data_IF_433554614327
#
_entry.id   IF_433554614327
#
_cell.length_a   1.000
_cell.length_b   1.000
_cell.length_c   1.000
_cell.angle_alpha   90.00
_cell.angle_beta   90.00
_cell.angle_gamma   90.00
#
_symmetry.space_group_name_H-M   'P 1'
#
loop_
_entity.id
_entity.type
_entity.pdbx_description
1 polymer ?
#
# COMPACT_ATOMS: atom_id res chain seq x y z
N UNK A 1 -17.52 -0.40 7.71
CA UNK A 1 -16.60 -1.54 7.46
C UNK A 1 -15.03 -1.33 6.83
N UNK A 2 -15.65 -1.71 5.36
CA UNK A 2 -14.87 -1.88 4.23
C UNK A 2 -13.43 -0.65 3.91
N UNK A 3 -14.05 0.78 4.67
CA UNK A 3 -12.77 1.44 4.62
C UNK A 3 -11.94 1.66 6.20
N UNK A 4 -12.26 0.68 7.05
CA UNK A 4 -11.18 0.58 8.16
C UNK A 4 -10.45 -0.45 7.68
N UNK A 5 -10.97 -1.55 7.19
CA UNK A 5 -10.37 -2.71 6.34
C UNK A 5 -8.96 -1.88 5.43
N UNK A 6 -9.41 -1.12 4.25
CA UNK A 6 -8.18 -0.48 3.40
C UNK A 6 -7.57 0.08 4.71
N UNK A 7 -7.87 1.03 5.85
CA UNK A 7 -6.86 1.54 5.75
C UNK A 7 -5.80 1.05 7.40
N UNK A 8 -6.66 -0.44 8.01
CA UNK A 8 -5.61 -0.98 8.16
C UNK A 8 -4.27 -1.77 7.37
N UNK A 9 -4.73 -2.44 5.93
CA UNK A 9 -3.82 -3.03 5.31
C UNK A 9 -2.87 -1.85 4.75
N UNK A 10 -3.56 -0.96 4.77
CA UNK A 10 -2.18 0.46 4.47
C UNK A 10 -1.40 1.04 5.71
N UNK A 11 -1.57 0.61 6.92
CA UNK A 11 -0.92 0.88 7.96
C UNK A 11 0.06 -0.23 8.12
N UNK A 12 -0.64 -1.33 8.11
CA UNK A 12 0.08 -2.57 8.02
C UNK A 12 1.84 -2.80 6.60
N UNK A 13 1.09 -2.16 5.44
CA UNK A 13 1.96 -2.16 4.60
C UNK A 13 3.20 -0.91 5.15
N UNK A 14 3.04 -0.12 5.47
CA UNK A 14 3.57 0.72 5.91
C UNK A 14 4.85 0.41 7.53
N UNK A 15 3.70 -0.70 7.83
CA UNK A 15 4.75 -0.62 9.22
C UNK A 15 5.73 -2.02 8.98
N UNK A 16 5.55 -2.70 8.02
CA UNK A 16 6.55 -3.84 7.63
C UNK A 16 7.29 -3.26 6.82
N UNK A 17 7.36 -1.43 6.09
CA UNK A 17 8.43 -1.13 5.09
C UNK A 17 9.60 -0.70 5.68
N UNK A 18 8.88 0.18 6.64
CA UNK A 18 9.26 1.06 7.77
C UNK A 18 10.16 0.64 9.05
N UNK A 19 9.44 -0.42 9.29
CA UNK A 19 9.56 -0.82 11.05
C UNK A 19 10.94 -2.01 10.73
N UNK A 20 10.15 -3.16 9.95
CA UNK A 20 10.80 -4.39 9.93
C UNK A 20 11.86 -4.34 8.52
N UNK A 21 11.40 -3.27 7.69
CA UNK A 21 12.35 -3.52 6.20
C UNK A 21 11.67 -4.88 5.27
N UNK A 22 10.59 -5.37 5.42
CA UNK A 22 10.33 -6.35 5.04
C UNK A 22 9.76 -6.45 3.91
N UNK A 23 10.12 -6.03 2.85
CA UNK A 23 9.51 -5.29 1.35
C UNK A 23 8.70 -6.53 0.35
N UNK A 24 8.77 -7.83 0.77
CA UNK A 24 7.88 -8.51 0.48
C UNK A 24 6.03 -8.75 1.05
N UNK A 25 6.50 -8.58 2.63
CA UNK A 25 5.40 -8.43 3.49
C UNK A 25 4.70 -7.52 2.72
N UNK A 26 5.56 -6.08 3.06
CA UNK A 26 4.49 -4.93 2.26
C UNK A 26 4.00 -4.36 1.19
N UNK A 27 4.23 -5.35 -0.10
CA UNK A 27 4.45 -5.89 -1.46
C UNK A 27 2.49 -6.70 -1.30
N UNK A 28 2.63 -7.98 -0.37
CA UNK A 28 1.22 -8.65 0.28
C UNK A 28 0.16 -8.06 0.31
N UNK A 29 0.18 -6.92 1.52
CA UNK A 29 -0.71 -5.95 2.11
C UNK A 29 -0.85 -5.39 0.83
N UNK A 30 -0.26 -4.56 0.22
CA UNK A 30 -0.36 -3.48 -0.49
C UNK A 30 -1.42 -3.89 -1.75
N UNK A 31 -0.89 -5.04 -2.25
CA UNK A 31 -1.35 -6.12 -3.23
C UNK A 31 -3.15 -6.61 -2.99
N UNK A 32 -3.05 -6.96 -1.69
CA UNK A 32 -4.55 -7.09 -1.15
C UNK A 32 -5.39 -6.46 -0.92
N UNK A 33 -4.90 -5.03 -0.46
CA UNK A 33 -5.45 -3.67 -0.62
C UNK A 33 -5.72 -2.96 -2.08
N UNK A 34 -5.33 -3.88 -2.87
CA UNK A 34 -5.95 -3.22 -4.15
C UNK A 34 -6.81 -4.02 -4.76
N UNK A 35 -6.62 -5.36 -4.63
CA UNK A 35 -7.84 -6.95 -4.46
C UNK A 35 -8.98 -6.31 -3.99
N UNK A 36 -8.90 -6.22 -2.55
CA UNK A 36 -10.37 -5.55 -1.63
C UNK A 36 -11.00 -4.60 -2.27
N UNK A 37 -9.97 -2.92 -2.53
CA UNK A 37 -10.37 -2.19 -3.49
C UNK A 37 -11.46 -2.04 -4.64
N UNK A 38 -10.69 -3.25 -5.41
CA UNK A 38 -11.74 -3.15 -6.42
C UNK A 38 -13.22 -4.32 -6.47
N UNK A 39 -12.50 -5.07 -5.31
CA UNK A 39 -13.92 -6.45 -5.06
C UNK A 39 -15.23 -5.85 -4.82
N UNK A 40 -14.58 -4.61 -3.54
CA UNK A 40 -15.68 -3.72 -3.28
C UNK A 40 -16.11 -2.35 -3.80
N UNK A 41 -15.80 -2.38 -5.15
CA UNK A 41 -15.38 -1.01 -5.45
C UNK A 41 -15.32 0.53 -4.74
N UNK A 42 -14.28 0.03 -4.35
CA UNK A 42 -13.82 1.62 -3.47
C UNK A 42 -13.21 2.58 -4.07
N UNK A 43 -13.41 3.82 -3.99
CA UNK A 43 -12.11 5.03 -4.56
C UNK A 43 -11.65 5.10 -3.21
N UNK A 44 -10.03 4.54 -3.37
CA UNK A 44 -8.89 4.87 -2.86
C UNK A 44 -9.19 6.47 -2.64
N UNK A 45 -8.42 6.97 -1.64
CA UNK A 45 -7.97 8.54 -1.90
C UNK A 45 -7.10 8.46 -2.56
N UNK A 46 -6.47 9.39 -3.78
CA UNK A 46 -5.67 9.87 -4.68
C UNK A 46 -4.28 10.18 -4.17
N UNK A 47 -4.22 10.77 -2.33
CA UNK A 47 -3.19 10.67 -1.59
C UNK A 47 -2.32 9.13 -1.32
N UNK A 48 -2.90 8.22 -0.73
CA UNK A 48 -3.00 6.52 -0.51
C UNK A 48 -2.02 6.09 -1.83
N UNK A 49 -3.47 6.40 -3.32
CA UNK A 49 -3.01 5.76 -4.12
C UNK A 49 -2.04 5.55 -4.91
N UNK A 50 -1.42 6.91 -5.19
CA UNK A 50 0.11 7.90 -5.58
C UNK A 50 1.49 6.90 -4.51
N UNK A 51 0.60 6.73 -3.25
CA UNK A 51 2.04 6.33 -2.64
C UNK A 51 2.41 4.43 -3.25
N UNK A 52 1.35 3.84 -3.86
CA UNK A 52 1.70 2.36 -4.32
C UNK A 52 1.90 2.37 -5.90
N UNK A 53 2.82 1.68 -6.13
CA UNK A 53 3.22 1.30 -7.41
C UNK A 53 2.31 0.70 -8.28
N UNK A 54 1.99 0.91 -9.11
CA UNK A 54 0.69 0.25 -9.71
C UNK A 54 1.20 -0.83 -10.70
N UNK A 55 2.63 -1.12 -10.93
CA UNK A 55 3.03 -2.48 -11.67
C UNK A 55 3.30 -3.63 -10.19
N UNK A 56 3.97 -3.36 -9.54
CA UNK A 56 4.41 -4.08 -8.33
C UNK A 56 3.47 -3.94 -7.60
N UNK A 57 2.92 -3.30 -7.18
CA UNK A 57 2.35 -2.78 -5.56
C UNK A 57 3.07 -2.77 -4.59
N UNK A 58 4.31 -2.11 -5.13
CA UNK A 58 4.98 -1.59 -3.54
C UNK A 58 4.74 -0.89 -3.31
N UNK A 59 4.80 0.10 -2.04
CA UNK A 59 4.95 0.91 -1.08
C UNK A 59 5.79 1.89 -1.69
N UNK A 60 5.71 2.62 -2.12
CA UNK A 60 6.76 4.17 -2.45
C UNK A 60 6.61 4.81 -1.47
N UNK A 61 7.90 4.86 -0.76
CA UNK A 61 9.12 5.81 0.59
C UNK A 61 10.12 6.86 -0.34
N UNK A 62 9.77 7.75 -0.74
CA UNK A 62 10.91 8.73 -0.65
C UNK A 62 12.37 8.23 -0.26
N UNK A 63 12.97 8.06 -1.10
CA UNK A 63 14.74 7.27 -0.23
C UNK A 63 14.86 6.25 0.14
N UNK A 64 13.95 5.57 -0.07
CA UNK A 64 13.54 4.05 -0.11
C UNK A 64 13.55 3.26 -1.00
N UNK A 65 12.05 3.58 -1.29
CA UNK A 65 11.87 2.33 -2.64
C UNK A 65 11.11 3.28 -3.69
N UNK A 66 11.71 4.12 -3.52
CA UNK A 66 11.48 5.39 -4.73
C UNK A 66 12.21 6.46 -4.80
N UNK A 67 12.49 7.06 -6.06
CA UNK A 67 13.50 8.22 -6.11
C UNK A 67 12.37 9.47 -6.57
N UNK A 68 12.45 10.29 -6.07
CA UNK A 68 11.14 11.28 -6.27
C UNK A 68 12.68 12.42 -6.75
N UNK A 69 12.10 12.95 -8.03
CA UNK A 69 13.62 13.99 -8.41
C UNK A 69 12.45 15.60 -9.44
#
# INVERSE_FOLDING_TARGET
>A
DSFKRINYLYQASNLMLNGTNNQPLSNFYSRVLKKVSQKQVIQISPSIKRTICKKCSLLLVPGHTSTVR
#
